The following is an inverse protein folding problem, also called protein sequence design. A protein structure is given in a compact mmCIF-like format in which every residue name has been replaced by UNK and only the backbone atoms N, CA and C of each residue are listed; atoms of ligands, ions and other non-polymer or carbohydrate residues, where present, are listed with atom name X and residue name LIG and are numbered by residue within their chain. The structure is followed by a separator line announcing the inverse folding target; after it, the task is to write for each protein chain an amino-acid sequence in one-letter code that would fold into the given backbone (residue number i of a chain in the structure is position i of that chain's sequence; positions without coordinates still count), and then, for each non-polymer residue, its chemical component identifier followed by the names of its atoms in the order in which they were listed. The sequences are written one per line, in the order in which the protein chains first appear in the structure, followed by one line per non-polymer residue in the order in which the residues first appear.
data_IF_684863195016
#
_entry.id   IF_684863195016
#
_cell.length_a   1.000
_cell.length_b   1.000
_cell.length_c   1.000
_cell.angle_alpha   90.00
_cell.angle_beta   90.00
_cell.angle_gamma   90.00
#
_symmetry.space_group_name_H-M   'P 1'
#
loop_
_entity.id
_entity.type
_entity.pdbx_description
1 polymer ?
#
# COMPACT_ATOMS: atom_id res chain seq x y z
N UNK A 1 19.73 8.29 24.36
CA UNK A 1 18.82 7.68 24.30
C UNK A 1 17.72 7.16 23.64
N UNK A 2 18.27 6.32 23.03
CA UNK A 2 16.79 6.04 21.99
C UNK A 2 15.91 4.75 22.39
N UNK A 3 15.09 5.55 22.20
CA UNK A 3 13.48 4.97 22.32
C UNK A 3 13.67 3.92 21.15
N UNK A 4 13.75 2.72 20.94
CA UNK A 4 13.71 1.73 19.99
C UNK A 4 11.61 1.76 19.30
N UNK A 5 12.23 1.91 18.27
CA UNK A 5 10.84 1.51 17.14
C UNK A 5 9.88 0.22 17.59
N UNK A 6 10.40 -0.54 18.81
CA UNK A 6 9.60 -1.59 18.61
C UNK A 6 8.61 -1.97 19.84
N UNK A 7 8.08 -0.84 20.70
CA UNK A 7 6.75 -1.01 21.55
C UNK A 7 6.29 0.32 21.06
N UNK A 8 4.99 0.09 20.03
CA UNK A 8 4.26 0.51 20.56
C UNK A 8 2.77 -0.56 19.88
N UNK A 9 2.44 -1.11 21.22
CA UNK A 9 0.67 -1.45 20.82
C UNK A 9 -0.16 -0.54 20.35
N UNK A 10 -0.01 0.11 19.25
CA UNK A 10 -0.62 1.31 18.79
C UNK A 10 -2.14 0.43 18.00
N UNK A 11 -3.27 1.08 18.57
CA UNK A 11 -4.53 0.96 18.24
C UNK A 11 -4.20 1.25 16.89
N UNK A 12 -4.83 -0.02 15.73
CA UNK A 12 -4.71 0.46 14.42
C UNK A 12 -4.90 1.19 13.51
N UNK A 13 -4.05 2.18 13.64
CA UNK A 13 -4.20 3.44 13.07
C UNK A 13 -5.01 3.59 11.63
N UNK A 14 -5.94 3.84 11.42
CA UNK A 14 -6.85 4.03 10.14
C UNK A 14 -5.62 4.84 8.96
N UNK A 15 -4.69 5.47 9.76
CA UNK A 15 -3.43 6.46 8.64
C UNK A 15 -3.03 5.42 8.15
N UNK A 16 -2.64 4.35 8.77
CA UNK A 16 -1.22 3.32 8.91
C UNK A 16 -1.89 2.69 7.82
N UNK A 17 -2.87 1.91 7.90
CA UNK A 17 -3.66 1.12 6.80
C UNK A 17 -3.79 2.01 5.48
N UNK A 18 -4.20 2.69 5.38
CA UNK A 18 -3.91 3.99 4.03
C UNK A 18 -3.04 4.09 3.43
N UNK A 19 -1.84 4.04 3.95
CA UNK A 19 -0.46 4.26 3.70
C UNK A 19 -0.05 2.71 3.13
N UNK A 20 -0.26 1.95 3.96
CA UNK A 20 -0.21 0.23 3.14
C UNK A 20 -1.08 -0.06 1.87
N UNK A 21 -2.25 0.84 1.60
CA UNK A 21 -3.19 0.35 0.83
C UNK A 21 -4.00 1.02 -0.23
N UNK A 22 -3.33 2.68 0.03
CA UNK A 22 -3.58 3.99 -0.46
C UNK A 22 -4.86 4.60 -0.55
N UNK A 23 -5.50 3.40 0.23
CA UNK A 23 -7.05 3.28 0.21
C UNK A 23 -7.88 5.24 0.38
N UNK A 24 -8.89 5.85 -0.23
CA UNK A 24 -9.36 6.88 -0.35
C UNK A 24 -10.23 7.26 1.21
N UNK A 25 -10.07 7.77 1.94
CA UNK A 25 -11.00 8.40 3.43
C UNK A 25 -12.31 7.94 3.22
N UNK A 26 -12.83 7.70 2.25
CA UNK A 26 -14.59 7.15 2.34
C UNK A 26 -14.16 5.68 1.93
N UNK A 27 -13.32 4.91 1.17
CA UNK A 27 -13.21 3.87 1.11
C UNK A 27 -12.83 2.96 2.33
N UNK A 28 -11.59 3.92 2.92
CA UNK A 28 -11.57 2.92 4.37
C UNK A 28 -12.75 3.33 5.41
N UNK A 29 -13.35 4.57 5.50
CA UNK A 29 -14.22 4.34 6.42
C UNK A 29 -15.60 3.63 5.88
N UNK A 30 -15.70 3.27 4.80
CA UNK A 30 -16.56 2.28 4.11
C UNK A 30 -16.55 1.12 4.43
N UNK A 31 -15.33 0.61 4.10
CA UNK A 31 -14.73 -0.76 4.45
C UNK A 31 -15.14 -1.39 5.31
N UNK A 32 -15.88 -3.06 5.80
CA UNK A 32 -16.38 -3.78 6.49
C UNK A 32 -15.84 -5.41 6.31
N UNK A 33 -16.28 -5.59 7.39
CA UNK A 33 -15.22 -6.84 8.19
C UNK A 33 -15.44 -7.67 6.78
N UNK A 34 -16.36 -8.16 6.30
CA UNK A 34 -17.09 -8.72 5.22
C UNK A 34 -16.29 -8.84 3.84
N UNK A 35 -15.93 -7.49 3.76
CA UNK A 35 -15.21 -7.19 2.26
C UNK A 35 -13.61 -7.49 2.70
N UNK A 36 -13.22 -8.23 3.49
CA UNK A 36 -11.57 -8.81 3.87
C UNK A 36 -11.90 -10.29 3.97
N UNK A 37 -11.07 -10.99 2.80
CA UNK A 37 -10.31 -11.89 3.10
C UNK A 37 -9.45 -12.04 3.93
N UNK A 38 -9.00 -12.42 4.99
CA UNK A 38 -8.27 -12.75 5.68
C UNK A 38 -7.25 -13.73 5.31
N UNK A 39 -7.94 -14.84 4.66
CA UNK A 39 -7.04 -16.13 4.28
C UNK A 39 -6.14 -15.79 2.91
N UNK A 40 -6.86 -15.09 1.83
CA UNK A 40 -6.50 -15.16 0.46
C UNK A 40 -5.76 -13.81 0.62
N UNK A 41 -5.62 -13.02 1.87
CA UNK A 41 -5.15 -11.68 1.85
C UNK A 41 -5.33 -10.59 0.96
N UNK A 42 -6.70 -10.87 0.78
CA UNK A 42 -7.65 -9.40 -0.07
C UNK A 42 -8.80 -8.65 0.55
N UNK A 43 -8.77 -7.91 0.32
CA UNK A 43 -9.81 -6.51 0.34
C UNK A 43 -10.84 -6.21 -1.19
N UNK A 44 -11.80 -6.47 -0.87
CA UNK A 44 -13.12 -5.64 -1.35
C UNK A 44 -13.41 -4.30 -1.66
N UNK A 45 -12.80 -3.31 -2.17
CA UNK A 45 -13.46 -2.24 -2.48
C UNK A 45 -14.39 -1.70 -2.90
N UNK A 46 -15.59 -2.04 -2.40
CA UNK A 46 -17.36 -1.76 -2.75
C UNK A 46 -17.86 -0.37 -2.46
N UNK A 47 -17.56 0.25 -1.05
CA UNK A 47 -18.22 1.46 -0.52
C UNK A 47 -17.65 2.22 -0.61
N UNK A 48 -18.04 3.78 -0.37
CA UNK A 48 -17.73 4.93 0.47
C UNK A 48 -18.17 5.55 1.38
N UNK A 49 -18.38 5.65 2.32
CA UNK A 49 -18.65 6.54 3.40
C UNK A 49 -18.21 7.89 3.00
N UNK A 50 -19.46 8.90 3.04
CA UNK A 50 -19.32 10.39 2.63
C UNK A 50 -20.32 10.92 3.25
N UNK A 51 -20.55 12.23 4.22
CA UNK A 51 -21.34 12.99 4.50
C UNK A 51 -21.43 14.09 3.28
N UNK A 52 -22.96 13.83 3.15
CA UNK A 52 -23.81 14.46 2.50
C UNK A 52 -24.24 15.79 2.56
N UNK A 53 -24.65 16.69 2.72
CA UNK A 53 -25.71 17.60 2.62
C UNK A 53 -26.87 17.15 3.03
N UNK A 54 -27.76 16.72 1.86
CA UNK A 54 -28.92 15.94 2.22
C UNK A 54 -29.42 14.73 3.08
N UNK A 55 -28.27 14.31 3.34
CA UNK A 55 -28.39 12.78 3.87
C UNK A 55 -27.33 12.53 5.09
N UNK A 56 -26.95 13.36 5.61
CA UNK A 56 -26.37 13.24 6.91
C UNK A 56 -24.49 12.29 6.70
N UNK A 57 -24.47 10.96 7.33
CA UNK A 57 -23.11 10.17 7.09
C UNK A 57 -24.11 9.47 6.20
N UNK A 58 -23.17 9.17 5.16
CA UNK A 58 -24.05 8.19 4.02
C UNK A 58 -22.85 6.98 3.44
N UNK A 59 -23.57 5.67 3.59
CA UNK A 59 -23.15 5.14 2.67
C UNK A 59 -23.15 5.23 1.30
N UNK A 60 -22.17 5.23 0.23
CA UNK A 60 -22.41 4.81 -1.12
C UNK A 60 -21.96 4.13 -1.65
N UNK A 61 -22.52 3.30 -2.79
CA UNK A 61 -21.38 2.54 -3.51
C UNK A 61 -20.20 3.28 -4.00
N UNK A 62 -19.43 2.18 -4.58
CA UNK A 62 -18.51 3.48 -5.22
C UNK A 62 -18.47 3.93 -6.97
N UNK A 63 -18.96 5.46 -6.71
CA UNK A 63 -18.83 6.68 -7.67
C UNK A 63 -19.25 5.20 -9.52
N UNK A 64 -18.28 4.21 -9.60
CA UNK A 64 -18.56 3.62 -10.64
C UNK A 64 -18.25 2.11 -10.69
N UNK A 65 -19.13 1.26 -11.52
CA UNK A 65 -18.33 -0.15 -10.97
C UNK A 65 -16.86 -0.40 -11.63
N UNK A 66 -16.22 0.30 -12.21
CA UNK A 66 -14.52 0.61 -12.31
C UNK A 66 -13.84 0.64 -11.02
N UNK A 67 -14.83 1.16 -10.30
CA UNK A 67 -14.15 2.05 -8.61
C UNK A 67 -14.40 0.90 -7.89
N UNK A 68 -14.84 -0.31 -8.20
CA UNK A 68 -14.89 -1.57 -7.45
C UNK A 68 -13.44 -2.64 -7.37
N UNK A 69 -12.85 -2.33 -6.79
CA UNK A 69 -11.52 -3.42 -6.70
C UNK A 69 -11.28 -4.15 -5.49
N UNK A 70 -10.45 -5.13 -6.03
CA UNK A 70 -9.84 -6.52 -5.06
C UNK A 70 -8.20 -5.78 -5.20
N UNK A 71 -7.81 -5.86 -3.83
CA UNK A 71 -6.62 -4.81 -3.59
C UNK A 71 -5.78 -6.38 -2.50
N UNK A 72 -4.54 -6.85 -2.82
CA UNK A 72 -4.01 -7.62 -2.39
C UNK A 72 -3.33 -6.62 -1.03
N UNK A 73 -3.37 -7.43 0.62
CA UNK A 73 -3.28 -6.52 1.94
C UNK A 73 -2.03 -7.37 1.66
N UNK A 74 -0.56 -6.30 2.44
CA UNK A 74 0.52 -7.05 2.97
C UNK A 74 0.52 -7.96 3.94
N UNK A 75 1.22 -8.74 4.18
CA UNK A 75 1.25 -9.44 5.75
C UNK A 75 1.47 -9.00 7.03
N UNK A 76 1.99 -7.70 6.83
CA UNK A 76 1.25 -7.12 8.06
C UNK A 76 0.39 -6.32 8.68
N UNK A 77 -0.48 -6.17 7.28
CA UNK A 77 -1.45 -5.60 7.61
C UNK A 77 -2.53 -6.54 7.89
N UNK A 78 -2.18 -7.47 7.77
CA UNK A 78 -3.41 -8.89 8.21
C UNK A 78 -2.90 -9.10 9.43
N UNK A 79 -1.76 -9.51 9.78
CA UNK A 79 -1.64 -9.46 11.04
C UNK A 79 -2.07 -8.04 12.31
N UNK A 80 -2.04 -6.79 11.75
CA UNK A 80 -2.71 -5.97 12.27
C UNK A 80 -4.07 -5.69 12.47
N UNK A 81 -4.69 -6.19 11.36
CA UNK A 81 -6.33 -6.29 11.28
C UNK A 81 -6.78 -7.74 12.21
N UNK A 82 -5.81 -8.41 12.20
CA UNK A 82 -6.32 -9.78 12.94
C UNK A 82 -6.79 -9.21 15.04
N UNK A 83 -5.07 -8.41 15.06
CA UNK A 83 -5.52 -7.56 16.36
C UNK A 83 -6.22 -6.81 16.50
N UNK A 84 -6.66 -6.01 15.28
CA UNK A 84 -7.65 -4.87 15.17
C UNK A 84 -9.03 -5.44 15.58
N UNK A 85 -9.36 -6.67 15.22
CA UNK A 85 -10.62 -7.06 15.14
C UNK A 85 -10.94 -7.74 16.59
N UNK A 86 -9.56 -8.37 17.09
CA UNK A 86 -10.14 -8.79 18.48
C UNK A 86 -10.27 -7.89 19.60
N UNK A 87 -9.74 -6.54 19.18
CA UNK A 87 -9.43 -5.12 20.09
C UNK A 87 -11.43 -4.76 19.43
N UNK A 88 -11.59 -5.17 18.59
CA UNK A 88 -12.84 -4.55 18.39
C UNK A 88 -14.00 -5.56 19.17
N UNK A 89 -13.97 -6.83 19.33
CA UNK A 89 -14.43 -7.79 20.06
C UNK A 89 -14.56 -7.55 21.53
N UNK A 90 -13.52 -7.03 22.30
CA UNK A 90 -13.51 -6.64 23.69
C UNK A 90 -13.95 -5.68 23.60
N UNK A 91 -13.93 -4.13 22.88
CA UNK A 91 -14.67 -3.00 22.66
C UNK A 91 -16.51 -3.26 22.67
N UNK A 92 -16.86 -4.65 21.58
CA UNK A 92 -18.03 -4.81 22.24
C UNK A 92 -19.03 -5.34 23.07
N UNK A 93 -17.74 -6.18 23.97
CA UNK A 93 -18.14 -6.81 24.76
C UNK A 93 -18.39 -5.54 25.90
N UNK A 94 -17.71 -4.72 25.90
CA UNK A 94 -17.26 -3.34 26.78
C UNK A 94 -18.44 -2.40 26.82
N UNK A 95 -18.76 -2.39 25.25
CA UNK A 95 -20.02 -1.49 25.25
C UNK A 95 -21.29 -2.43 25.26
N UNK A 96 -21.41 -3.44 25.69
CA UNK A 96 -22.49 -4.05 25.92
C UNK A 96 -24.30 -3.44 24.92
N UNK A 97 -25.18 -3.33 25.27
CA UNK A 97 -26.18 -3.06 24.70
C UNK A 97 -26.22 -1.84 24.37
N UNK A 98 -25.14 -0.77 23.89
CA UNK A 98 -24.84 0.48 23.61
C UNK A 98 -23.98 -0.06 22.42
N UNK A 99 -23.58 -0.85 21.73
CA UNK A 99 -23.05 -2.00 20.50
C UNK A 99 -23.75 -1.47 19.63
N UNK A 100 -23.84 -0.61 18.39
CA UNK A 100 -24.06 -1.17 17.23
C UNK A 100 -23.13 -1.48 16.03
N UNK A 101 -23.86 -2.49 15.52
CA UNK A 101 -23.07 -3.72 14.70
C UNK A 101 -23.12 -3.07 13.37
N UNK A 102 -21.93 -2.05 13.27
CA UNK A 102 -22.27 -1.74 11.50
C UNK A 102 -21.28 -2.64 10.57
N UNK A 103 -20.97 -3.65 10.88
CA UNK A 103 -19.71 -4.25 10.60
C UNK A 103 -18.48 -3.52 10.02
N UNK A 104 -18.02 -2.63 10.37
CA UNK A 104 -17.27 -1.98 10.10
C UNK A 104 -16.11 -2.13 10.80
N UNK A 105 -14.69 -2.24 10.13
CA UNK A 105 -13.48 -2.20 9.95
C UNK A 105 -12.97 -1.71 11.08
N UNK A 106 -12.99 -0.39 10.60
CA UNK A 106 -12.63 1.26 11.22
C UNK A 106 -14.22 1.67 12.03
N UNK A 107 -14.61 1.43 13.35
CA UNK A 107 -15.59 1.80 13.80
C UNK A 107 -15.47 2.49 15.36
N UNK A 108 -16.18 3.72 15.86
CA UNK A 108 -16.09 3.93 17.21
C UNK A 108 -16.39 3.06 18.32
N UNK A 109 -15.78 3.36 19.69
CA UNK A 109 -15.79 2.35 20.27
C UNK A 109 -17.24 1.34 20.73
N UNK A 110 -18.18 2.40 20.54
CA UNK A 110 -19.69 2.00 20.51
C UNK A 110 -20.20 1.38 18.75
N UNK A 111 -19.49 0.43 18.27
CA UNK A 111 -19.70 0.11 16.92
C UNK A 111 -19.62 0.60 15.46
N UNK A 112 -20.35 1.74 15.60
CA UNK A 112 -20.74 3.04 14.94
C UNK A 112 -19.60 3.44 13.14
N UNK A 113 -19.86 3.71 12.93
CA UNK A 113 -19.40 4.35 11.51
C UNK A 113 -18.50 5.57 12.04
N UNK A 114 -17.44 5.78 11.50
CA UNK A 114 -16.37 6.86 12.25
C UNK A 114 -17.21 8.22 10.90
N UNK A 115 -17.41 9.27 11.74
CA UNK A 115 -17.42 10.35 10.59
C UNK A 115 -16.11 10.86 9.95
N UNK A 116 -15.60 11.02 8.72
CA UNK A 116 -14.64 11.70 8.01
C UNK A 116 -13.97 12.71 8.74
N UNK A 117 -15.07 14.11 9.30
CA UNK A 117 -14.52 15.13 9.90
C UNK A 117 -13.67 14.63 11.33
N UNK A 118 -14.46 13.68 11.99
CA UNK A 118 -13.27 12.94 13.32
C UNK A 118 -12.18 12.32 12.90
N UNK A 119 -12.10 11.73 12.14
CA UNK A 119 -10.96 11.28 11.25
C UNK A 119 -10.01 12.14 11.00
N UNK A 120 -10.27 13.05 10.51
CA UNK A 120 -9.60 14.51 10.00
C UNK A 120 -8.90 14.90 11.12
N UNK A 121 -9.97 14.83 11.94
CA UNK A 121 -9.32 16.02 13.65
C UNK A 121 -8.62 14.82 14.03
N UNK A 122 -8.88 13.80 14.30
CA UNK A 122 -7.83 12.80 15.23
C UNK A 122 -6.54 12.75 14.16
N UNK A 123 -6.31 12.73 13.21
CA UNK A 123 -4.78 12.66 12.34
C UNK A 123 -4.52 13.89 12.59
N UNK A 124 -5.30 15.46 12.45
CA UNK A 124 -4.68 16.76 12.71
C UNK A 124 -3.84 16.56 13.88
N UNK A 125 -4.31 16.41 14.65
CA UNK A 125 -4.26 15.91 16.45
C UNK A 125 -2.57 15.06 16.12
N UNK A 126 -2.68 14.14 15.55
CA UNK A 126 -1.76 12.99 15.71
C UNK A 126 -0.15 14.07 15.24
N UNK A 127 -0.46 14.84 14.17
CA UNK A 127 0.53 15.19 13.20
C UNK A 127 1.14 16.15 14.35
N UNK A 128 0.31 16.92 15.26
CA UNK A 128 0.81 18.06 16.03
C UNK A 128 1.64 17.41 17.16
N UNK A 129 0.77 16.09 17.77
CA UNK A 129 1.80 15.39 18.45
C UNK A 129 3.10 14.54 18.18
N UNK A 130 3.47 14.17 16.82
CA UNK A 130 4.54 13.50 16.31
C UNK A 130 5.33 15.05 15.81
N UNK A 131 5.05 16.70 16.14
CA UNK A 131 5.81 17.56 15.39
C UNK A 131 5.45 17.34 13.99
N UNK A 132 5.11 17.14 13.43
CA UNK A 132 4.96 17.29 11.87
C UNK A 132 4.55 17.70 11.29
N UNK A 133 5.10 18.05 9.87
CA UNK A 133 4.50 19.22 9.44
C UNK A 133 2.85 18.96 8.80
N UNK A 134 1.77 19.54 9.02
CA UNK A 134 0.24 19.43 8.46
C UNK A 134 0.25 18.91 7.17
N UNK A 135 -0.23 17.95 6.90
CA UNK A 135 -0.63 17.74 5.79
C UNK A 135 -2.08 16.81 5.54
N UNK A 136 -2.85 16.65 4.56
CA UNK A 136 -4.26 16.22 4.67
C UNK A 136 -4.08 14.72 4.56
N UNK A 137 -5.07 14.26 4.97
CA UNK A 137 -4.96 12.76 4.98
C UNK A 137 -5.40 11.82 3.80
N UNK A 138 -5.72 12.52 3.02
CA UNK A 138 -5.91 12.16 1.46
C UNK A 138 -4.18 12.40 0.62
N UNK A 139 -3.38 12.92 1.72
CA UNK A 139 -2.32 13.21 0.82
C UNK A 139 -1.21 12.06 1.55
N UNK A 140 -1.63 11.00 2.23
CA UNK A 140 -1.28 9.81 2.55
C UNK A 140 -1.20 8.98 1.17
N UNK A 141 -2.23 8.77 0.34
CA UNK A 141 -2.63 8.36 -0.96
C UNK A 141 -1.85 8.85 -1.75
N UNK A 142 -1.35 10.46 -1.82
CA UNK A 142 -0.41 10.70 -3.12
C UNK A 142 1.15 9.98 -3.13
N UNK A 143 1.43 10.42 -1.11
CA UNK A 143 2.54 9.59 -0.83
C UNK A 143 2.58 7.96 -0.79
N UNK A 144 1.74 7.53 -0.76
CA UNK A 144 1.77 6.00 -1.28
C UNK A 144 1.84 6.12 -2.47
N UNK A 145 0.77 6.65 -3.56
CA UNK A 145 1.77 6.35 -5.00
C UNK A 145 3.20 7.10 -5.56
N UNK A 146 3.52 8.04 -4.90
CA UNK A 146 4.48 8.61 -5.14
C UNK A 146 5.66 7.28 -4.89
N UNK A 147 5.50 6.31 -3.56
CA UNK A 147 6.37 5.53 -3.00
C UNK A 147 6.20 3.72 -3.73
N UNK A 148 5.41 3.74 -4.38
CA UNK A 148 5.17 2.54 -5.64
C UNK A 148 5.98 3.15 -6.51
N UNK A 149 5.77 4.61 -7.55
CA UNK A 149 6.37 5.09 -8.20
C UNK A 149 7.63 4.98 -8.13
N UNK A 150 8.61 5.52 -7.14
CA UNK A 150 9.65 5.67 -6.75
C UNK A 150 10.31 4.12 -6.31
N UNK A 151 10.27 3.09 -6.25
CA UNK A 151 10.13 1.68 -6.33
C UNK A 151 10.17 0.76 -7.58
N UNK A 152 10.07 1.93 -8.50
CA UNK A 152 9.86 0.97 -10.03
C UNK A 152 8.68 0.43 -10.50
N UNK A 153 7.49 0.61 -9.80
CA UNK A 153 6.17 0.06 -9.76
C UNK A 153 5.51 0.07 -11.07
N UNK A 154 5.16 0.26 -11.88
CA UNK A 154 4.59 0.82 -13.14
C UNK A 154 2.80 1.60 -13.04
N UNK A 155 2.76 2.41 -13.88
CA UNK A 155 1.81 3.49 -13.71
C UNK A 155 0.22 2.85 -13.65
N UNK A 156 0.08 2.11 -14.47
CA UNK A 156 -0.77 1.23 -14.97
C UNK A 156 -1.05 0.24 -13.91
N UNK A 157 -0.13 -0.28 -12.79
CA UNK A 157 -0.24 -1.08 -11.38
C UNK A 157 -0.95 0.02 -10.73
N UNK A 158 0.08 1.75 -10.33
CA UNK A 158 -0.40 1.96 -9.55
C UNK A 158 -1.93 2.09 -9.57
N UNK A 159 -2.32 2.68 -11.02
CA UNK A 159 -3.69 3.05 -11.14
C UNK A 159 -4.39 1.94 -10.96
N UNK A 160 -4.27 1.05 -11.15
CA UNK A 160 -5.15 -0.77 -10.69
C UNK A 160 -5.20 -0.41 -9.78
N UNK A 161 -4.33 -0.15 -8.85
CA UNK A 161 -4.35 -0.56 -7.04
C UNK A 161 -4.77 0.48 -6.63
N UNK A 162 -4.57 1.93 -7.09
CA UNK A 162 -4.73 2.87 -6.08
C UNK A 162 -6.70 3.31 -6.84
N UNK A 163 -6.84 2.77 -7.96
CA UNK A 163 -8.40 3.26 -8.70
C UNK A 163 -8.26 4.10 -9.73
N UNK A 164 -8.54 4.37 -10.85
CA UNK A 164 -8.82 4.45 -11.91
C UNK A 164 -8.80 6.35 -12.16
N UNK A 165 -9.57 6.72 -11.45
CA UNK A 165 -9.44 7.88 -10.92
C UNK A 165 -8.46 9.06 -10.65
N UNK A 166 -7.39 8.23 -10.30
CA UNK A 166 -5.91 9.21 -9.49
C UNK A 166 -5.48 9.79 -10.40
N UNK A 167 -5.56 10.35 -11.03
CA UNK A 167 -4.89 11.98 -12.28
C UNK A 167 -4.07 12.64 -10.84
N UNK A 168 -4.13 12.63 -9.89
CA UNK A 168 -3.79 13.47 -8.76
C UNK A 168 -1.87 12.85 -8.37
N UNK A 169 -1.06 11.98 -8.71
CA UNK A 169 0.46 12.40 -8.49
C UNK A 169 0.44 13.15 -9.73
N UNK A 170 0.39 14.69 -9.50
CA UNK A 170 1.00 15.76 -10.16
C UNK A 170 1.66 15.34 -11.17
N UNK A 171 1.32 15.64 -12.81
CA UNK A 171 2.41 15.12 -13.53
C UNK A 171 3.64 15.61 -13.62
N UNK A 172 4.09 16.60 -12.96
CA UNK A 172 5.34 17.10 -12.66
C UNK A 172 6.19 16.08 -11.76
N UNK A 173 5.64 15.34 -10.40
CA UNK A 173 5.89 14.64 -9.27
C UNK A 173 6.32 12.98 -10.36
N UNK A 174 5.24 12.84 -11.38
CA UNK A 174 5.69 11.71 -12.06
C UNK A 174 6.70 11.97 -13.23
N UNK A 175 7.13 12.84 -13.56
CA UNK A 175 7.92 13.50 -14.59
C UNK A 175 9.41 13.71 -13.90
N UNK A 176 9.60 14.25 -13.05
CA UNK A 176 10.67 14.03 -11.72
C UNK A 176 11.11 12.52 -11.34
N UNK A 177 10.32 12.09 -10.74
CA UNK A 177 10.24 10.44 -10.20
C UNK A 177 10.92 9.76 -11.96
N UNK A 178 10.07 9.94 -13.05
CA UNK A 178 10.36 9.02 -14.10
C UNK A 178 11.97 9.69 -14.64
N UNK A 179 12.27 10.78 -14.98
CA UNK A 179 14.16 11.68 -15.15
C UNK A 179 14.71 11.07 -14.13
N UNK A 180 14.44 11.35 -12.98
CA UNK A 180 15.72 10.10 -11.92
C UNK A 180 15.65 8.40 -12.07
N UNK A 181 14.20 8.11 -12.58
CA UNK A 181 14.39 6.17 -12.45
C UNK A 181 15.52 6.29 -13.82
N UNK A 182 15.07 7.12 -14.93
CA UNK A 182 15.79 7.21 -16.50
C UNK A 182 17.19 7.19 -16.53
N UNK A 183 18.04 8.33 -15.55
CA UNK A 183 19.21 8.26 -15.34
C UNK A 183 19.71 7.35 -14.44
N UNK A 184 19.10 6.53 -13.26
CA UNK A 184 19.70 5.13 -12.48
C UNK A 184 19.78 4.23 -13.58
N UNK A 185 18.84 4.18 -14.23
CA UNK A 185 19.28 3.13 -15.50
C UNK A 185 19.77 3.06 -16.71
N UNK A 186 19.68 4.57 -17.23
CA UNK A 186 21.24 4.58 -18.28
C UNK A 186 22.57 4.40 -17.03
N UNK A 187 22.90 4.77 -15.95
CA UNK A 187 23.74 4.89 -15.36
C UNK A 187 24.15 3.32 -15.01
N UNK A 188 23.28 2.48 -14.86
CA UNK A 188 23.45 1.09 -14.51
C UNK A 188 23.74 0.72 -15.82
N UNK A 189 23.29 0.88 -16.96
CA UNK A 189 24.00 0.06 -18.28
C UNK A 189 25.43 0.64 -18.43
N UNK A 190 25.82 2.10 -18.29
CA UNK A 190 27.06 2.52 -18.58
C UNK A 190 28.44 1.49 -17.91
N UNK A 191 27.79 1.77 -16.36
CA UNK A 191 28.29 0.73 -15.45
C UNK A 191 28.63 -0.62 -16.07
N UNK A 192 27.56 -1.54 -16.69
CA UNK A 192 27.59 -2.82 -17.00
C UNK A 192 28.56 -2.88 -18.55
N UNK A 193 28.40 -1.87 -19.21
CA UNK A 193 29.71 -1.70 -20.49
C UNK A 193 30.92 -1.63 -20.03
N UNK A 194 31.16 -0.64 -19.32
CA UNK A 194 32.56 -0.12 -18.76
C UNK A 194 33.68 -0.93 -18.03
N UNK A 195 32.88 -2.82 -17.36
CA UNK A 195 33.50 -3.55 -16.51
C UNK A 195 34.28 -3.85 -17.56
N UNK A 196 35.46 -3.96 -17.61
CA UNK A 196 36.52 -4.89 -18.21
C UNK A 196 36.53 -5.87 -18.33
N UNK A 197 35.98 -6.71 -19.38
CA UNK A 197 35.95 -8.19 -19.32
C UNK A 197 37.67 -8.80 -19.21
N UNK A 198 37.34 -8.76 -17.90
CA UNK A 198 38.48 -9.90 -16.73
C UNK A 198 38.55 -11.09 -18.24
N UNK A 199 38.88 -11.41 -18.95
CA UNK A 199 39.63 -12.36 -19.69
C UNK A 199 40.67 -12.91 -19.04
N UNK A 200 40.59 -13.74 -17.90
CA UNK A 200 41.43 -14.98 -17.76
C UNK A 200 40.57 -16.01 -17.57
N UNK A 201 40.31 -16.61 -18.53
CA UNK A 201 40.47 -17.73 -19.08
C UNK A 201 41.70 -18.88 -18.61
N UNK A 202 42.20 -19.45 -18.08
CA UNK A 202 43.21 -20.18 -18.08
C UNK A 202 43.26 -20.65 -19.34
N UNK A 203 44.64 -20.40 -20.31
CA UNK A 203 44.81 -21.29 -21.80
C UNK A 203 45.00 -22.74 -21.00
N UNK A 204 43.73 -23.22 -21.75
CA UNK A 204 44.02 -24.61 -21.57
C UNK A 204 44.68 -25.04 -22.95
N UNK A 205 45.98 -25.67 -22.66
CA UNK A 205 46.84 -26.16 -23.76
C UNK A 205 46.10 -27.76 -23.50
N UNK A 206 45.40 -27.84 -24.30
CA UNK A 206 44.88 -29.00 -24.47
C UNK A 206 45.19 -29.56 -26.31
N UNK A 207 45.91 -30.47 -26.46
CA UNK A 207 46.70 -31.23 -27.24
C UNK A 207 45.63 -31.75 -28.26
N UNK A 208 46.48 -31.36 -29.72
CA UNK A 208 45.82 -31.74 -30.91
C UNK A 208 45.57 -32.92 -30.94
N UNK A 209 44.78 -33.90 -31.60
CA UNK A 209 44.47 -34.91 -31.76
C UNK A 209 44.73 -35.44 -33.17
N UNK A 210 45.68 -36.29 -33.36
CA UNK A 210 46.13 -36.79 -34.75
C UNK A 210 45.13 -37.97 -35.07
N UNK A 211 44.78 -37.32 -36.44
CA UNK A 211 44.09 -38.10 -37.14
C UNK A 211 45.05 -38.45 -38.40
N UNK A 212 45.03 -39.96 -38.70
CA UNK A 212 44.64 -40.61 -39.71
C UNK A 212 45.47 -41.81 -39.69
N UNK A 213 44.92 -43.46 -40.23
CA UNK A 213 45.83 -44.20 -40.10
C UNK A 213 44.15 -45.65 -40.27
N UNK A 214 43.42 -45.33 -41.38
CA UNK A 214 42.49 -46.62 -41.92
C UNK A 214 43.88 -47.62 -42.24
N UNK A 215 43.09 -49.11 -41.87
CA UNK A 215 43.79 -50.13 -41.78
C UNK A 215 42.21 -51.12 -41.96
N UNK A 216 41.82 -51.58 -43.63
CA UNK A 216 40.80 -52.45 -43.91
C UNK A 216 41.27 -53.16 -44.64
N UNK A 217 41.92 -54.59 -44.40
CA UNK A 217 41.82 -55.55 -45.44
C UNK A 217 42.86 -54.93 -46.73
#
# INVERSE_FOLDING_TARGET
MTRSFHEIESPFEPGRFTLHTGLRKGELLGLRWGDLDLSAGTAAIRRTLQRTTAGGLTTLPTKTRASERRIALPTRCLHSLKHHHEQQQRDREAAGTTWQDSGHVFATAQGRAIDPTNLTRAFTTLLRKADLRRIRFHDLRHSTATLLLEQGVELVVIKELLGHAHIGVTATVYAHVRLRLQRDAIDTLSTALDRPVNDESPRDDGDDPQLCGATVH
#
